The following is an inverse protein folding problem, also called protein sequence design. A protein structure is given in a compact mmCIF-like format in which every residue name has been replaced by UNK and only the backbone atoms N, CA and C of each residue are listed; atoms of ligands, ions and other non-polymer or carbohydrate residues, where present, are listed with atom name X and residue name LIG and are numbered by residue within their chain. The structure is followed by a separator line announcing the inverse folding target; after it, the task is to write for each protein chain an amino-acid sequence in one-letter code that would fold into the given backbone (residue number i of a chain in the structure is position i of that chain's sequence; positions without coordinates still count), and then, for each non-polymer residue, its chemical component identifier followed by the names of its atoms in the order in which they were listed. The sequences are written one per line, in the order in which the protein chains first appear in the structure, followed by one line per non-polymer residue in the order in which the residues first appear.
data_IF_389959059629
#
_entry.id   IF_389959059629
#
_cell.length_a   1.000
_cell.length_b   1.000
_cell.length_c   1.000
_cell.angle_alpha   90.00
_cell.angle_beta   90.00
_cell.angle_gamma   90.00
#
_symmetry.space_group_name_H-M   'P 1'
#
loop_
_entity.id
_entity.type
_entity.pdbx_description
1 polymer ?
#
# COMPACT_ATOMS: atom_id res chain seq x y z
N UNK A 1 -123.12 -42.68 0.14
CA UNK A 1 -122.13 -41.98 -0.25
C UNK A 1 -121.74 -40.92 0.49
N UNK A 2 -122.25 -40.89 1.72
CA UNK A 2 -121.77 -40.04 2.50
C UNK A 2 -119.95 -40.27 3.16
N UNK A 3 -120.09 -41.39 4.07
CA UNK A 3 -118.92 -42.49 4.61
C UNK A 3 -118.21 -41.97 3.94
N UNK A 4 -117.88 -42.39 2.38
CA UNK A 4 -116.60 -42.35 1.55
C UNK A 4 -116.35 -40.83 1.06
N UNK A 5 -116.65 -39.92 1.64
CA UNK A 5 -116.47 -37.89 1.27
C UNK A 5 -116.08 -38.06 2.59
N UNK A 6 -116.61 -38.40 3.92
CA UNK A 6 -115.61 -37.95 5.48
C UNK A 6 -114.26 -38.84 5.29
N UNK A 7 -114.07 -40.30 4.90
CA UNK A 7 -112.95 -41.27 4.96
C UNK A 7 -111.88 -40.46 4.32
N UNK A 8 -112.74 -40.04 2.95
CA UNK A 8 -111.31 -38.96 1.86
C UNK A 8 -110.67 -37.70 2.35
N UNK A 9 -111.92 -36.88 3.11
CA UNK A 9 -111.83 -35.60 3.63
C UNK A 9 -110.94 -36.00 5.11
N UNK A 10 -110.95 -36.67 5.79
CA UNK A 10 -110.03 -37.80 6.81
C UNK A 10 -108.82 -37.69 6.36
N UNK A 11 -108.47 -38.25 5.12
CA UNK A 11 -107.02 -38.80 4.65
C UNK A 11 -106.41 -37.48 3.98
N UNK A 12 -107.03 -36.37 3.75
CA UNK A 12 -106.56 -35.40 3.15
C UNK A 12 -106.29 -34.53 4.36
N UNK A 13 -106.80 -34.62 5.79
CA UNK A 13 -106.38 -33.81 6.74
C UNK A 13 -105.37 -34.56 7.36
N UNK A 14 -105.15 -35.59 7.36
CA UNK A 14 -103.66 -36.70 8.01
C UNK A 14 -102.61 -36.32 7.12
N UNK A 15 -103.11 -36.28 5.84
CA UNK A 15 -101.61 -35.66 4.75
C UNK A 15 -101.44 -34.52 4.96
N UNK A 16 -102.34 -33.87 5.53
CA UNK A 16 -102.03 -32.06 5.33
C UNK A 16 -101.45 -31.87 6.80
N UNK A 17 -101.45 -32.45 8.01
CA UNK A 17 -101.04 -32.65 9.32
C UNK A 17 -99.55 -33.06 9.46
N UNK A 18 -99.58 -34.73 8.41
CA UNK A 18 -98.26 -35.05 8.04
C UNK A 18 -97.28 -34.12 7.40
N UNK A 19 -97.56 -33.48 6.29
CA UNK A 19 -96.98 -32.34 5.72
C UNK A 19 -96.80 -30.97 6.65
N UNK A 20 -97.65 -30.88 7.32
CA UNK A 20 -97.44 -29.60 8.41
C UNK A 20 -96.33 -30.05 9.59
N UNK A 21 -96.46 -31.05 9.94
CA UNK A 21 -95.25 -31.86 11.01
C UNK A 21 -93.94 -32.45 10.85
N UNK A 22 -93.94 -32.56 9.19
CA UNK A 22 -92.82 -32.69 8.69
C UNK A 22 -91.88 -31.26 8.07
N UNK A 23 -92.62 -30.62 7.55
CA UNK A 23 -92.02 -29.04 7.74
C UNK A 23 -91.55 -28.95 9.09
N UNK A 24 -92.57 -29.00 10.65
CA UNK A 24 -92.06 -28.58 11.66
C UNK A 24 -91.02 -29.31 12.24
N UNK A 25 -90.81 -30.45 11.46
CA UNK A 25 -89.47 -31.39 11.93
C UNK A 25 -88.50 -30.37 11.05
N UNK A 26 -88.33 -30.30 9.99
CA UNK A 26 -87.47 -29.85 9.17
C UNK A 26 -86.76 -28.36 9.65
N UNK A 27 -87.61 -27.90 9.60
CA UNK A 27 -87.49 -26.46 10.63
C UNK A 27 -86.94 -26.39 11.96
N UNK A 28 -87.35 -27.66 12.90
CA UNK A 28 -86.36 -27.27 14.13
C UNK A 28 -85.16 -28.35 13.73
N UNK A 29 -85.06 -29.05 13.01
CA UNK A 29 -83.82 -29.71 13.02
C UNK A 29 -82.52 -28.48 12.13
N UNK A 30 -83.28 -28.11 11.12
CA UNK A 30 -82.38 -26.91 10.86
C UNK A 30 -82.10 -25.88 11.34
N UNK A 31 -82.83 -25.17 12.61
CA UNK A 31 -82.80 -24.26 13.50
C UNK A 31 -81.89 -24.43 14.44
N UNK A 32 -82.28 -26.02 14.80
CA UNK A 32 -81.18 -26.45 16.31
C UNK A 32 -79.47 -26.35 15.10
N UNK A 33 -79.71 -26.86 14.02
CA UNK A 33 -78.16 -27.15 13.46
C UNK A 33 -77.28 -25.73 13.39
N UNK A 34 -78.52 -24.96 12.36
CA UNK A 34 -78.00 -23.10 12.41
C UNK A 34 -77.74 -22.81 13.91
N UNK A 35 -78.49 -22.93 14.76
CA UNK A 35 -78.07 -22.67 15.88
C UNK A 35 -76.54 -23.16 16.47
N UNK A 36 -76.14 -24.61 16.28
CA UNK A 36 -75.08 -24.85 16.63
C UNK A 36 -73.87 -24.50 15.72
N UNK A 37 -74.11 -24.79 14.50
CA UNK A 37 -73.36 -24.53 13.26
C UNK A 37 -73.21 -23.26 12.84
N UNK A 38 -74.10 -22.16 12.99
CA UNK A 38 -73.91 -20.85 12.79
C UNK A 38 -73.96 -19.69 14.05
N UNK A 39 -73.86 -20.81 15.04
CA UNK A 39 -73.66 -19.77 16.85
C UNK A 39 -72.45 -19.59 16.81
N UNK A 40 -72.68 -17.86 17.15
CA UNK A 40 -71.45 -16.86 17.49
C UNK A 40 -70.76 -18.40 18.32
N UNK A 41 -70.75 -19.27 18.97
CA UNK A 41 -69.57 -19.83 19.17
C UNK A 41 -68.39 -20.56 18.19
N UNK A 42 -68.92 -21.31 17.12
CA UNK A 42 -68.32 -21.92 15.90
C UNK A 42 -67.62 -20.38 15.22
N UNK A 43 -68.08 -19.57 15.00
CA UNK A 43 -67.93 -18.22 14.28
C UNK A 43 -66.58 -17.45 15.29
N UNK A 44 -67.03 -16.90 16.73
CA UNK A 44 -66.07 -16.88 17.66
C UNK A 44 -64.60 -17.19 17.64
N UNK A 45 -65.10 -18.76 17.64
CA UNK A 45 -63.35 -19.57 17.71
C UNK A 45 -62.73 -19.59 16.56
N UNK A 46 -63.38 -19.13 15.39
CA UNK A 46 -62.71 -19.15 14.08
C UNK A 46 -62.09 -17.72 14.40
N UNK A 47 -62.53 -16.88 14.62
CA UNK A 47 -62.44 -15.53 14.82
C UNK A 47 -61.08 -15.27 15.61
N UNK A 48 -61.08 -16.32 16.57
CA UNK A 48 -60.40 -16.33 18.21
C UNK A 48 -58.72 -16.52 17.29
N UNK A 49 -59.07 -18.30 16.21
CA UNK A 49 -58.01 -18.51 16.19
C UNK A 49 -57.63 -17.93 14.49
N UNK A 50 -58.32 -17.21 14.09
CA UNK A 50 -57.37 -16.19 13.03
C UNK A 50 -57.21 -15.50 13.54
N UNK A 51 -57.27 -14.43 14.45
CA UNK A 51 -57.09 -13.57 14.91
C UNK A 51 -55.35 -14.03 16.40
N UNK A 52 -55.89 -15.06 16.56
CA UNK A 52 -54.07 -15.33 17.34
C UNK A 52 -53.50 -15.89 16.97
N UNK A 53 -53.78 -16.52 15.25
CA UNK A 53 -52.98 -16.80 14.08
C UNK A 53 -51.59 -15.46 13.70
N UNK A 54 -52.72 -14.40 13.13
CA UNK A 54 -51.96 -13.26 13.20
C UNK A 54 -51.51 -12.53 13.70
N UNK A 55 -52.08 -12.71 14.99
CA UNK A 55 -50.83 -12.04 15.92
C UNK A 55 -49.65 -12.52 16.31
N UNK A 56 -49.64 -14.14 16.00
CA UNK A 56 -48.42 -15.27 16.71
C UNK A 56 -47.17 -14.69 15.22
N UNK A 57 -48.01 -14.57 13.50
CA UNK A 57 -47.37 -14.09 12.71
C UNK A 57 -46.79 -12.59 12.68
N UNK A 58 -47.68 -11.25 13.29
CA UNK A 58 -47.00 -10.26 13.81
C UNK A 58 -45.99 -10.14 14.36
N UNK A 59 -46.13 -11.10 15.57
CA UNK A 59 -44.97 -10.68 16.76
C UNK A 59 -43.37 -11.71 16.01
N UNK A 60 -43.96 -12.67 15.20
CA UNK A 60 -42.83 -13.00 14.12
C UNK A 60 -41.88 -12.26 13.65
N UNK A 61 -42.76 -11.77 12.52
CA UNK A 61 -42.33 -10.51 11.99
C UNK A 61 -41.22 -9.33 12.46
N UNK A 62 -42.19 -9.09 13.65
CA UNK A 62 -41.83 -7.61 14.59
C UNK A 62 -40.35 -8.37 14.97
N UNK A 63 -40.73 -9.64 15.28
CA UNK A 63 -39.09 -9.95 16.38
C UNK A 63 -37.86 -9.93 15.32
N UNK A 64 -38.22 -10.39 13.69
CA UNK A 64 -37.55 -10.33 12.83
C UNK A 64 -36.61 -9.17 12.47
N UNK A 65 -37.38 -8.35 12.51
CA UNK A 65 -37.33 -6.65 11.92
C UNK A 65 -36.69 -6.17 13.17
N UNK A 66 -36.70 -6.54 14.23
CA UNK A 66 -36.13 -6.18 15.67
C UNK A 66 -34.89 -6.41 15.90
N UNK A 67 -34.43 -7.65 15.16
CA UNK A 67 -33.54 -8.52 15.12
C UNK A 67 -32.44 -7.65 14.36
N UNK A 68 -32.79 -7.18 12.97
CA UNK A 68 -32.18 -6.78 11.74
C UNK A 68 -31.64 -5.52 12.40
N UNK A 69 -32.97 -4.98 12.94
CA UNK A 69 -32.61 -3.46 13.35
C UNK A 69 -31.40 -3.13 14.51
N UNK A 70 -31.90 -4.15 15.22
CA UNK A 70 -30.35 -4.01 16.77
C UNK A 70 -29.16 -4.22 15.76
N UNK A 71 -29.26 -5.59 14.67
CA UNK A 71 -27.83 -5.78 13.85
C UNK A 71 -27.31 -4.91 13.47
N UNK A 72 -28.28 -3.86 12.36
CA UNK A 72 -27.47 -2.87 11.78
C UNK A 72 -27.15 -1.71 12.88
N UNK A 73 -28.23 -1.68 13.86
CA UNK A 73 -27.32 -0.16 14.58
C UNK A 73 -26.40 -0.58 15.63
N UNK A 74 -26.05 -1.97 15.86
CA UNK A 74 -24.54 -2.75 16.42
C UNK A 74 -23.42 -2.47 15.16
N UNK A 75 -24.17 -2.64 14.40
CA UNK A 75 -23.20 -2.53 13.17
C UNK A 75 -22.33 -0.98 12.68
N UNK A 76 -23.53 0.27 12.75
CA UNK A 76 -23.01 1.34 13.02
C UNK A 76 -22.34 2.50 13.87
N UNK A 77 -22.90 1.41 15.10
CA UNK A 77 -22.24 2.45 16.36
C UNK A 77 -20.99 1.48 16.22
N UNK A 78 -20.30 0.29 15.53
CA UNK A 78 -19.33 -0.29 15.74
C UNK A 78 -18.39 0.31 14.44
N UNK A 79 -18.59 0.93 13.75
CA UNK A 79 -18.25 1.76 12.21
C UNK A 79 -18.38 3.17 13.06
N UNK A 80 -18.95 4.00 13.86
CA UNK A 80 -18.71 5.11 14.59
C UNK A 80 -17.49 5.18 14.88
N UNK A 81 -17.43 4.48 16.04
CA UNK A 81 -16.85 4.05 17.42
C UNK A 81 -15.03 3.33 16.53
N UNK A 82 -14.92 2.42 15.80
CA UNK A 82 -14.04 2.94 14.81
C UNK A 82 -13.35 3.94 14.01
N UNK A 83 -14.41 5.02 13.21
CA UNK A 83 -14.00 6.02 12.61
C UNK A 83 -13.60 6.79 13.22
N UNK A 84 -13.93 7.28 14.46
CA UNK A 84 -13.54 7.91 16.21
C UNK A 84 -11.86 7.65 16.36
N UNK A 85 -11.86 6.73 16.85
CA UNK A 85 -10.40 5.84 17.32
C UNK A 85 -9.23 5.97 16.10
N UNK A 86 -10.04 5.69 14.73
CA UNK A 86 -9.02 5.91 13.88
C UNK A 86 -8.83 7.86 13.27
N UNK A 87 -9.49 8.34 13.88
CA UNK A 87 -9.01 9.71 13.34
C UNK A 87 -8.41 10.13 14.45
N UNK A 88 -8.61 9.76 15.63
CA UNK A 88 -7.54 10.23 17.24
C UNK A 88 -6.57 9.56 16.69
N UNK A 89 -6.50 8.49 16.55
CA UNK A 89 -5.26 7.89 16.62
C UNK A 89 -4.12 8.53 15.55
N UNK A 90 -4.34 8.66 14.70
CA UNK A 90 -4.10 9.68 13.37
C UNK A 90 -3.25 10.94 13.73
N UNK A 91 -4.49 11.50 14.25
CA UNK A 91 -4.05 12.97 14.50
C UNK A 91 -3.12 13.48 15.80
N UNK A 92 -3.20 12.08 16.21
CA UNK A 92 -2.01 11.43 17.57
C UNK A 92 -0.71 11.60 16.85
N UNK A 93 -0.75 10.24 15.62
CA UNK A 93 0.45 10.27 14.96
C UNK A 93 1.23 10.91 14.48
N UNK A 94 -0.05 12.05 13.50
CA UNK A 94 0.56 13.20 12.71
C UNK A 94 1.00 14.56 13.80
N UNK A 95 0.50 14.67 14.74
CA UNK A 95 0.86 15.67 15.55
C UNK A 95 2.50 14.38 16.07
N UNK A 96 2.37 13.93 16.57
CA UNK A 96 3.95 13.24 17.08
C UNK A 96 5.05 13.28 15.86
N UNK A 97 4.75 12.99 14.58
CA UNK A 97 5.68 13.19 13.30
C UNK A 97 5.74 14.39 13.13
N UNK A 98 4.80 16.05 13.25
CA UNK A 98 5.60 17.05 13.21
C UNK A 98 6.60 17.69 13.98
N UNK A 99 6.21 17.14 15.66
CA UNK A 99 7.04 17.32 16.74
C UNK A 99 8.33 16.82 16.58
N UNK A 100 8.45 15.43 16.08
CA UNK A 100 9.77 15.01 15.13
C UNK A 100 11.27 16.03 14.28
N UNK A 101 9.40 16.30 13.27
CA UNK A 101 10.37 16.66 12.26
C UNK A 101 11.05 18.49 12.87
N UNK A 102 9.82 18.89 13.90
CA UNK A 102 10.54 20.39 14.66
C UNK A 102 12.14 19.92 15.07
N UNK A 103 11.94 19.47 15.94
CA UNK A 103 13.30 18.39 17.02
C UNK A 103 14.36 18.31 16.02
N UNK A 104 14.04 17.87 14.75
CA UNK A 104 15.40 17.50 13.35
C UNK A 104 15.63 18.97 13.26
N UNK A 105 14.50 19.82 13.00
CA UNK A 105 14.85 21.07 12.19
C UNK A 105 15.85 21.86 13.34
N UNK A 106 15.56 21.97 14.75
CA UNK A 106 16.13 22.49 16.13
C UNK A 106 17.77 21.96 15.62
N UNK A 107 17.65 20.30 15.79
CA UNK A 107 19.33 19.85 15.93
C UNK A 107 19.96 20.61 14.45
N UNK A 108 19.14 20.20 13.69
CA UNK A 108 20.17 20.86 12.30
C UNK A 108 20.89 22.27 12.82
N UNK A 109 19.68 23.10 13.05
CA UNK A 109 19.93 24.82 13.42
C UNK A 109 21.01 25.01 14.32
N UNK A 110 21.06 23.94 15.49
CA UNK A 110 22.21 23.82 16.41
C UNK A 110 23.48 23.77 15.78
N UNK A 111 23.06 22.56 15.22
CA UNK A 111 24.73 22.20 14.34
C UNK A 111 25.20 23.01 13.79
N UNK A 112 24.06 23.91 13.05
CA UNK A 112 24.49 25.01 11.86
C UNK A 112 25.51 26.17 12.95
N UNK A 113 24.61 26.79 13.67
CA UNK A 113 24.84 27.70 15.03
C UNK A 113 26.56 27.12 15.44
N UNK A 114 26.85 25.73 16.13
CA UNK A 114 27.96 25.45 15.82
C UNK A 114 29.18 25.67 15.22
N UNK A 115 28.59 25.48 13.68
CA UNK A 115 29.74 25.49 12.85
C UNK A 115 29.93 26.63 12.42
N UNK A 116 29.10 27.75 12.30
CA UNK A 116 29.47 29.25 12.47
C UNK A 116 30.28 29.71 13.66
N UNK A 117 29.94 29.37 14.60
CA UNK A 117 31.10 29.36 15.47
C UNK A 117 32.21 29.46 15.79
N UNK A 118 32.54 28.00 15.30
CA UNK A 118 34.12 27.48 14.92
C UNK A 118 34.70 28.12 13.86
N UNK A 119 34.13 28.47 12.95
CA UNK A 119 34.66 28.81 11.44
C UNK A 119 34.97 30.39 12.04
N UNK A 120 34.04 31.41 12.49
CA UNK A 120 34.55 32.76 13.24
C UNK A 120 35.66 32.44 13.81
N UNK A 121 35.98 31.24 14.90
CA UNK A 121 36.97 30.88 15.72
C UNK A 121 38.56 30.31 14.93
N UNK A 122 37.83 29.96 13.44
CA UNK A 122 39.29 29.92 13.14
C UNK A 122 39.62 30.89 11.77
N UNK A 123 38.98 32.14 11.88
CA UNK A 123 39.05 33.30 11.36
C UNK A 123 39.67 34.14 12.25
N UNK A 124 39.30 34.42 13.03
CA UNK A 124 39.76 35.69 14.12
C UNK A 124 41.14 34.68 14.44
N UNK A 125 41.34 33.49 14.75
CA UNK A 125 43.05 32.99 14.43
C UNK A 125 43.76 33.25 13.16
N UNK A 126 43.27 34.16 12.33
CA UNK A 126 43.99 34.14 11.14
C UNK A 126 44.78 32.96 10.30
N UNK A 127 44.48 31.34 11.14
CA UNK A 127 45.02 29.87 11.07
C UNK A 127 45.56 29.73 9.35
N UNK A 128 44.60 29.93 8.85
CA UNK A 128 44.94 29.79 7.11
C UNK A 128 45.70 30.88 6.40
N UNK A 129 45.86 32.03 7.44
CA UNK A 129 46.96 32.92 6.12
C UNK A 129 48.11 33.03 7.48
N UNK A 130 48.01 32.36 8.21
CA UNK A 130 49.64 32.18 8.69
C UNK A 130 50.55 30.95 8.69
N UNK A 131 49.73 29.74 8.31
CA UNK A 131 50.17 28.57 7.27
C UNK A 131 50.53 28.64 6.37
N UNK A 132 49.91 29.81 5.21
CA UNK A 132 50.23 30.10 4.19
C UNK A 132 51.28 31.03 4.15
N UNK A 133 51.70 32.06 5.15
CA UNK A 133 52.84 32.73 5.37
C UNK A 133 54.10 31.99 5.61
N UNK A 134 53.87 31.28 6.71
CA UNK A 134 54.65 30.13 7.21
C UNK A 134 55.01 29.33 5.92
N UNK A 135 54.35 28.81 5.46
CA UNK A 135 54.95 27.69 4.15
C UNK A 135 55.49 28.58 2.87
N UNK A 136 55.28 29.51 2.51
CA UNK A 136 56.51 30.72 1.62
C UNK A 136 57.62 30.98 2.37
N UNK A 137 57.51 30.81 3.92
CA UNK A 137 58.77 31.56 4.50
C UNK A 137 59.79 30.14 4.31
N UNK A 138 58.79 29.23 4.78
CA UNK A 138 59.74 27.78 4.66
C UNK A 138 60.31 27.67 3.33
N UNK A 139 59.37 27.58 2.05
CA UNK A 139 59.96 27.32 0.79
C UNK A 139 61.23 28.67 0.39
N UNK A 140 61.06 29.78 0.39
CA UNK A 140 62.54 30.51 0.57
C UNK A 140 63.54 30.41 0.96
N UNK A 141 63.58 30.04 2.71
CA UNK A 141 64.79 29.53 3.17
C UNK A 141 65.15 28.22 2.48
N UNK A 142 64.58 27.39 1.86
CA UNK A 142 65.05 26.09 1.20
C UNK A 142 65.67 26.40 0.23
N UNK A 143 65.14 27.59 -0.70
CA UNK A 143 65.64 28.24 -1.84
C UNK A 143 67.15 28.57 -1.59
N UNK A 144 67.47 29.41 0.14
CA UNK A 144 68.57 29.78 -0.03
C UNK A 144 69.18 28.86 0.56
N UNK A 145 69.20 27.68 1.10
CA UNK A 145 69.91 26.59 1.49
C UNK A 145 70.89 25.80 0.42
N UNK A 146 69.43 25.77 -0.68
CA UNK A 146 69.87 25.29 -1.63
C UNK A 146 70.88 26.19 -2.68
N UNK A 147 71.02 27.35 -3.27
CA UNK A 147 71.61 28.31 -3.72
C UNK A 147 73.24 27.99 -2.46
N UNK A 148 73.01 28.28 -1.32
CA UNK A 148 74.26 28.15 -0.88
C UNK A 148 74.78 26.77 -0.30
N UNK A 149 74.64 25.56 -0.83
CA UNK A 149 74.70 24.22 -1.35
C UNK A 149 75.06 24.20 -2.62
N UNK A 150 74.79 24.87 -3.48
CA UNK A 150 75.36 24.34 -4.82
C UNK A 150 76.45 25.56 -4.68
N UNK A 151 76.82 26.91 -4.11
CA UNK A 151 78.22 27.41 -4.28
C UNK A 151 78.80 26.24 -3.30
N UNK A 152 78.54 25.73 -2.38
CA UNK A 152 79.53 24.40 -1.78
C UNK A 152 80.46 23.81 -2.88
N UNK A 153 79.39 22.75 -3.33
CA UNK A 153 79.44 22.30 -4.44
C UNK A 153 80.04 22.68 -5.75
N UNK A 154 80.44 24.11 -6.05
CA UNK A 154 81.28 24.29 -6.71
C UNK A 154 82.76 24.59 -6.19
N UNK A 155 82.57 25.12 -5.07
CA UNK A 155 83.90 25.38 -4.17
C UNK A 155 84.59 23.55 -4.72
N UNK A 156 83.81 22.30 -3.80
CA UNK A 156 84.67 21.24 -4.12
C UNK A 156 84.91 21.05 -5.57
N UNK A 157 84.15 21.22 -6.18
CA UNK A 157 84.37 21.02 -8.12
C UNK A 157 85.66 21.80 -8.17
N UNK A 158 85.81 22.82 -7.76
CA UNK A 158 87.35 23.95 -7.70
C UNK A 158 88.09 23.57 -7.21
N UNK A 159 88.21 22.76 -5.86
CA UNK A 159 88.98 22.01 -5.20
C UNK A 159 89.72 20.86 -5.85
N UNK A 160 88.73 20.28 -6.97
CA UNK A 160 89.19 18.82 -7.69
C UNK A 160 90.06 19.72 -8.97
N UNK A 161 90.06 20.57 -9.18
CA UNK A 161 90.40 21.12 -10.44
C UNK A 161 91.86 22.08 -10.17
N UNK A 162 92.20 22.05 -9.19
CA UNK A 162 93.44 22.79 -8.84
C UNK A 162 94.63 22.40 -9.12
N UNK A 163 95.87 23.15 -10.03
CA UNK A 163 97.25 23.27 -10.17
C UNK A 163 98.19 22.88 -9.12
N UNK A 164 99.47 22.00 -9.28
CA UNK A 164 99.98 21.77 -8.35
C UNK A 164 101.22 22.69 -7.72
N UNK A 165 101.31 23.97 -8.60
CA UNK A 165 101.63 25.03 -8.11
C UNK A 165 100.52 25.99 -7.11
N UNK A 166 99.20 25.72 -7.14
CA UNK A 166 98.57 26.23 -6.34
C UNK A 166 98.24 25.51 -4.97
N UNK A 167 98.82 24.34 -4.74
CA UNK A 167 99.02 23.29 -4.23
C UNK A 167 100.64 23.93 -3.10
N UNK A 168 101.37 24.39 -3.74
CA UNK A 168 102.39 24.59 -3.18
C UNK A 168 102.35 25.77 -2.32
N UNK A 169 101.53 26.64 -2.62
CA UNK A 169 100.97 27.78 -2.15
C UNK A 169 100.00 28.03 -1.22
N UNK A 170 99.31 26.73 -0.86
CA UNK A 170 98.60 26.42 0.21
C UNK A 170 97.26 27.16 0.37
N UNK A 171 97.29 27.07 -1.40
CA UNK A 171 95.68 27.17 -1.61
C UNK A 171 94.20 25.98 -1.50
N UNK A 172 94.97 25.17 -1.03
CA UNK A 172 93.99 23.78 -0.66
C UNK A 172 93.49 23.93 0.61
N UNK A 173 94.84 24.24 1.38
CA UNK A 173 93.79 24.66 2.60
C UNK A 173 93.40 25.51 3.09
N UNK A 174 93.75 26.82 2.60
CA UNK A 174 92.28 27.73 2.34
C UNK A 174 91.00 27.89 1.91
N UNK A 175 91.00 26.82 0.84
CA UNK A 175 89.93 26.16 0.31
C UNK A 175 88.95 25.28 1.59
N UNK A 176 89.78 24.20 2.05
CA UNK A 176 89.71 23.50 2.76
C UNK A 176 88.46 23.86 3.96
N UNK A 177 89.55 25.03 4.08
CA UNK A 177 89.27 26.08 5.86
C UNK A 177 87.56 26.81 5.40
N UNK A 178 87.70 27.08 4.02
CA UNK A 178 86.76 27.88 3.93
C UNK A 178 85.39 26.89 3.70
N UNK A 179 85.67 25.83 3.02
CA UNK A 179 84.72 24.65 2.30
C UNK A 179 84.05 24.50 3.94
N UNK A 180 84.95 24.29 5.17
CA UNK A 180 84.27 23.94 6.61
C UNK A 180 83.79 24.65 7.18
N UNK A 181 84.13 26.36 7.02
CA UNK A 181 83.06 27.01 7.52
C UNK A 181 81.85 27.40 6.28
N UNK A 182 82.04 26.91 5.58
CA UNK A 182 80.66 27.27 4.48
C UNK A 182 79.49 26.02 5.10
N UNK A 183 80.44 24.90 5.05
CA UNK A 183 79.35 23.66 5.38
C UNK A 183 78.99 24.05 6.94
N UNK A 184 79.85 24.28 7.68
CA UNK A 184 79.05 24.59 9.57
C UNK A 184 78.03 25.66 9.28
N UNK A 185 78.69 26.40 8.78
CA UNK A 185 77.10 27.71 8.39
C UNK A 185 75.87 27.16 7.53
N UNK A 186 75.60 26.10 6.54
CA UNK A 186 74.77 25.44 6.03
C UNK A 186 73.93 24.72 7.15
N UNK A 187 74.83 24.09 7.71
CA UNK A 187 74.23 23.35 8.69
C UNK A 187 73.38 24.06 9.96
N UNK A 188 74.10 25.26 10.31
CA UNK A 188 73.40 26.13 11.30
C UNK A 188 72.07 26.53 10.48
N UNK A 189 72.42 26.70 9.35
CA UNK A 189 70.77 27.37 8.81
C UNK A 189 70.13 26.29 8.84
N UNK A 190 70.00 25.11 8.14
CA UNK A 190 69.22 23.99 8.26
C UNK A 190 68.56 23.70 9.05
N UNK A 191 69.45 23.52 10.38
CA UNK A 191 69.02 22.97 11.84
C UNK A 191 67.95 23.92 12.29
N UNK A 192 68.26 25.69 11.54
CA UNK A 192 67.52 26.14 12.15
C UNK A 192 66.05 26.66 11.16
N UNK A 193 66.28 26.34 10.17
CA UNK A 193 65.15 26.51 9.17
C UNK A 193 64.37 25.03 9.53
N UNK A 194 64.60 24.03 9.64
CA UNK A 194 63.72 22.50 10.26
C UNK A 194 62.93 22.67 11.41
N UNK A 195 64.13 23.10 12.36
CA UNK A 195 63.74 23.26 14.13
C UNK A 195 62.84 24.33 14.61
N UNK A 196 63.17 25.34 14.23
CA UNK A 196 62.57 26.63 14.25
C UNK A 196 61.16 26.90 13.45
N UNK A 197 61.38 27.16 11.92
CA UNK A 197 60.55 27.70 10.64
C UNK A 197 59.42 26.93 10.66
N UNK A 198 59.93 25.52 10.45
CA UNK A 198 59.39 24.04 10.07
C UNK A 198 58.75 23.75 10.64
N UNK A 199 59.06 23.22 12.34
CA UNK A 199 58.27 23.11 13.21
C UNK A 199 56.93 23.54 13.43
N UNK A 200 56.93 25.47 13.29
CA UNK A 200 56.09 25.98 13.65
C UNK A 200 55.05 25.90 13.01
N UNK A 201 55.79 25.76 11.51
CA UNK A 201 54.70 25.78 10.31
C UNK A 201 53.85 23.95 10.34
N UNK A 202 54.56 22.68 10.73
CA UNK A 202 53.79 21.97 10.64
C UNK A 202 52.90 21.70 12.01
N UNK A 203 53.01 23.10 13.55
CA UNK A 203 52.44 22.72 14.34
C UNK A 203 51.32 23.56 14.01
N UNK A 204 50.96 25.05 13.05
CA UNK A 204 50.02 25.44 12.55
C UNK A 204 49.44 24.64 11.40
N UNK A 205 49.84 23.75 10.62
CA UNK A 205 49.42 23.18 9.90
C UNK A 205 48.32 22.09 10.50
N UNK A 206 48.86 21.37 11.37
CA UNK A 206 48.30 20.59 12.58
C UNK A 206 46.79 21.22 12.49
N UNK A 207 47.25 22.51 13.54
CA UNK A 207 45.99 22.97 14.15
C UNK A 207 44.91 23.38 13.16
N UNK A 208 45.40 24.17 11.99
CA UNK A 208 44.94 23.95 10.70
C UNK A 208 43.57 23.17 10.58
N UNK A 209 44.19 21.32 9.82
CA UNK A 209 43.81 21.14 9.91
C UNK A 209 43.03 20.18 10.93
N UNK A 210 42.77 20.23 12.09
CA UNK A 210 42.16 19.79 13.17
C UNK A 210 41.16 20.49 13.20
N UNK A 211 40.94 21.67 13.01
CA UNK A 211 39.70 22.78 13.13
C UNK A 211 39.38 22.07 11.35
N UNK A 212 39.56 22.11 10.57
CA UNK A 212 38.89 22.06 9.22
C UNK A 212 38.15 20.63 9.75
N UNK A 213 38.86 19.62 10.09
CA UNK A 213 38.20 18.42 10.07
C UNK A 213 37.08 18.41 11.53
N UNK A 214 37.19 19.20 12.36
CA UNK A 214 36.04 19.71 13.56
C UNK A 214 34.55 20.20 12.53
N UNK A 215 34.93 21.13 11.60
CA UNK A 215 33.63 21.85 11.36
C UNK A 215 33.12 20.93 10.27
N UNK A 216 34.03 20.17 9.34
CA UNK A 216 33.03 18.57 8.47
C UNK A 216 32.55 17.84 9.09
N UNK A 217 32.95 17.80 10.35
CA UNK A 217 32.21 16.57 11.16
C UNK A 217 30.50 17.19 11.91
N UNK A 218 30.65 18.27 11.91
CA UNK A 218 29.52 18.97 12.50
C UNK A 218 28.77 19.27 11.74
N UNK A 219 29.29 19.73 10.32
CA UNK A 219 28.45 19.73 9.29
C UNK A 219 27.86 18.68 8.34
N UNK A 220 28.75 17.29 8.68
CA UNK A 220 27.76 16.00 7.87
C UNK A 220 27.04 15.87 9.05
N UNK A 221 27.21 15.63 10.30
CA UNK A 221 25.78 15.94 11.77
C UNK A 221 24.76 16.39 11.13
N UNK A 222 24.96 17.69 10.66
CA UNK A 222 23.76 18.86 10.03
C UNK A 222 23.13 17.98 8.88
N UNK A 223 23.95 17.64 7.81
CA UNK A 223 23.63 17.10 6.86
C UNK A 223 22.60 15.94 7.01
N UNK A 224 23.11 14.91 7.55
CA UNK A 224 22.08 13.54 8.23
C UNK A 224 20.33 14.11 8.88
N UNK A 225 20.91 15.07 9.64
CA UNK A 225 19.95 14.94 10.52
C UNK A 225 18.42 15.95 8.66
N UNK A 226 19.69 17.00 8.31
CA UNK A 226 18.83 17.39 7.07
C UNK A 226 18.18 16.32 6.15
N UNK A 227 18.82 15.02 5.71
CA UNK A 227 18.03 14.17 5.42
C UNK A 227 17.02 13.31 6.09
N UNK A 228 17.28 13.44 7.05
CA UNK A 228 16.62 12.73 8.22
C UNK A 228 14.98 13.15 8.11
N UNK A 229 14.92 14.80 8.07
CA UNK A 229 13.99 15.59 8.49
C UNK A 229 12.90 15.51 6.96
N UNK A 230 14.25 15.48 5.83
CA UNK A 230 13.10 15.33 4.24
C UNK A 230 12.68 13.88 4.20
N UNK A 231 13.03 13.05 4.95
CA UNK A 231 13.01 11.62 4.53
C UNK A 231 11.55 11.73 5.65
N UNK A 232 11.30 12.05 6.92
CA UNK A 232 10.10 12.12 7.67
C UNK A 232 9.25 13.32 7.24
N UNK A 233 9.29 14.34 6.43
CA UNK A 233 8.80 15.14 5.78
C UNK A 233 7.72 14.34 4.72
N UNK A 234 8.44 13.37 3.64
CA UNK A 234 8.23 13.16 2.56
C UNK A 234 6.97 11.89 3.19
N UNK A 235 7.57 11.04 4.63
CA UNK A 235 6.37 10.23 5.20
C UNK A 235 5.38 10.39 5.17
N UNK A 236 5.89 11.63 5.76
CA UNK A 236 4.25 12.56 6.44
C UNK A 236 3.24 12.72 5.19
N UNK A 237 3.93 13.44 4.32
CA UNK A 237 2.98 14.17 3.05
C UNK A 237 2.24 12.90 2.75
N UNK A 238 3.12 11.98 1.73
CA UNK A 238 2.33 10.57 1.54
C UNK A 238 1.36 10.32 2.14
N UNK A 239 1.28 10.23 3.25
CA UNK A 239 0.24 9.09 4.19
C UNK A 239 -0.26 10.73 4.03
N UNK A 240 -0.81 12.08 4.21
CA UNK A 240 -1.55 12.94 4.01
C UNK A 240 -1.98 12.78 2.39
N UNK A 241 -1.22 12.94 1.75
CA UNK A 241 -1.43 12.76 0.09
C UNK A 241 -2.89 11.59 0.03
N UNK A 242 -2.36 10.31 0.94
CA UNK A 242 -3.24 9.18 0.62
C UNK A 242 -4.27 9.28 1.62
N UNK A 243 -4.51 10.02 2.50
CA UNK A 243 -5.70 10.28 3.53
C UNK A 243 -6.65 11.05 2.57
N UNK A 244 -6.19 12.33 1.99
CA UNK A 244 -7.27 13.20 1.57
C UNK A 244 -8.33 12.23 0.21
N UNK A 245 -6.85 11.45 -0.28
CA UNK A 245 -7.30 10.65 -1.51
C UNK A 245 -8.68 9.70 -0.94
N UNK A 246 -8.36 9.13 0.27
CA UNK A 246 -9.31 8.03 0.41
C UNK A 246 -10.99 8.88 1.17
N UNK A 247 -10.43 10.30 1.57
CA UNK A 247 -11.63 10.76 1.75
C UNK A 247 -12.80 11.12 0.91
N UNK A 248 -11.56 11.75 -0.15
CA UNK A 248 -12.66 12.18 -1.38
C UNK A 248 -13.33 11.03 -1.83
N UNK A 249 -12.40 9.62 -2.21
CA UNK A 249 -13.00 8.58 -2.70
C UNK A 249 -14.42 7.90 -1.84
N UNK A 250 -14.15 8.19 -0.73
CA UNK A 250 -15.19 7.57 0.67
C UNK A 250 -16.39 8.79 0.31
N UNK A 251 -16.22 10.26 -0.03
CA UNK A 251 -17.02 11.43 -0.27
C UNK A 251 -18.11 10.91 -1.63
N UNK A 252 -17.36 10.77 -2.40
CA UNK A 252 -17.61 10.65 -3.94
C UNK A 252 -18.90 8.82 -3.77
N UNK A 253 -18.52 7.93 -3.12
CA UNK A 253 -19.40 6.57 -2.83
C UNK A 253 -20.47 7.40 -2.30
N UNK A 254 -19.77 8.00 -0.80
CA UNK A 254 -21.64 8.71 0.01
C UNK A 254 -22.59 9.40 -0.84
N UNK A 255 -21.84 10.43 -1.65
CA UNK A 255 -22.55 11.30 -2.85
C UNK A 255 -23.88 10.63 -3.88
N UNK A 256 -22.65 9.19 -4.47
CA UNK A 256 -23.77 8.62 -5.27
C UNK A 256 -24.49 7.53 -4.41
N UNK A 257 -24.20 7.01 -3.23
CA UNK A 257 -25.42 6.27 -2.57
C UNK A 257 -26.78 7.38 -1.79
N UNK A 258 -26.43 8.57 -1.70
CA UNK A 258 -27.47 9.64 -1.55
C UNK A 258 -28.19 10.03 -2.76
N UNK A 259 -27.93 10.06 -3.78
CA UNK A 259 -28.51 10.24 -5.00
C UNK A 259 -28.87 8.69 -5.53
N UNK A 260 -28.62 7.57 -5.54
CA UNK A 260 -29.25 6.23 -5.86
C UNK A 260 -30.90 6.22 -4.77
N UNK A 261 -30.66 6.37 -3.36
CA UNK A 261 -31.69 6.74 -2.17
C UNK A 261 -32.42 7.79 -3.06
N UNK A 262 -32.06 8.79 -3.22
CA UNK A 262 -33.26 10.05 -3.62
C UNK A 262 -34.34 9.69 -4.73
N UNK A 263 -33.78 8.86 -5.90
CA UNK A 263 -34.23 8.17 -7.01
C UNK A 263 -34.91 7.25 -7.01
N UNK A 264 -34.48 6.55 -5.64
CA UNK A 264 -35.45 5.20 -5.42
C UNK A 264 -37.30 5.60 -4.50
N UNK A 265 -37.20 6.67 -4.35
CA UNK A 265 -38.47 6.83 -3.80
C UNK A 265 -38.96 7.91 -4.72
N UNK A 266 -39.97 7.45 -5.91
CA UNK A 266 -40.48 7.72 -6.18
C UNK A 266 -42.09 8.00 -5.50
N UNK A 267 -42.31 9.38 -5.74
CA UNK A 267 -43.27 9.55 -5.20
C UNK A 267 -44.68 9.53 -6.58
N UNK A 268 -46.07 8.50 -6.43
CA UNK A 268 -46.98 9.12 -7.80
C UNK A 268 -48.06 9.61 -7.39
N UNK A 269 -48.51 10.17 -7.67
CA UNK A 269 -50.01 10.67 -7.99
C UNK A 269 -51.09 9.49 -7.79
N UNK A 270 -52.40 10.90 -7.46
CA UNK A 270 -53.75 9.41 -7.01
C UNK A 270 -53.92 8.79 -8.47
N UNK A 271 -53.53 9.74 -9.73
CA UNK A 271 -53.68 8.91 -11.43
C UNK A 271 -53.10 8.07 -11.76
N UNK A 272 -51.87 7.08 -10.56
CA UNK A 272 -51.16 6.49 -11.21
C UNK A 272 -49.38 7.20 -11.82
N UNK A 273 -48.99 8.88 -12.26
CA UNK A 273 -48.32 9.10 -12.63
C UNK A 273 -47.62 9.96 -11.70
N UNK A 274 -45.91 9.31 -12.28
CA UNK A 274 -44.88 9.95 -11.30
C UNK A 274 -45.32 11.49 -11.07
N UNK A 275 -44.78 11.73 -9.70
CA UNK A 275 -44.90 13.16 -9.48
C UNK A 275 -43.64 13.77 -9.13
N UNK A 276 -43.53 14.95 -9.76
CA UNK A 276 -42.19 15.44 -10.08
C UNK A 276 -42.05 16.81 -9.25
N UNK A 277 -43.20 17.48 -8.43
CA UNK A 277 -43.80 18.69 -7.45
C UNK A 277 -42.48 18.26 -6.18
N UNK A 278 -42.10 16.65 -5.55
CA UNK A 278 -41.19 16.20 -4.03
C UNK A 278 -39.80 16.35 -5.39
N UNK A 279 -39.38 18.05 -4.54
CA UNK A 279 -37.60 17.71 -4.61
C UNK A 279 -36.56 17.09 -3.76
N UNK A 280 -37.20 15.93 -3.09
CA UNK A 280 -36.38 15.51 -2.42
C UNK A 280 -36.27 15.35 -1.06
N UNK A 281 -36.23 16.79 -0.29
CA UNK A 281 -36.62 17.51 0.67
C UNK A 281 -37.88 17.87 1.32
N UNK A 282 -38.37 18.84 0.04
CA UNK A 282 -40.00 19.43 0.21
C UNK A 282 -41.10 19.14 -0.60
N UNK A 283 -42.10 19.36 -0.28
CA UNK A 283 -43.22 19.51 -1.78
C UNK A 283 -42.74 21.04 -2.19
N UNK A 284 -43.46 21.20 -3.88
CA UNK A 284 -43.29 22.56 -4.25
C UNK A 284 -44.62 23.51 -3.14
N UNK A 285 -44.41 24.78 -3.31
CA UNK A 285 -45.30 25.33 -2.28
C UNK A 285 -47.14 25.59 -2.78
N UNK A 286 -47.04 25.16 -3.90
CA UNK A 286 -48.17 24.57 -4.52
C UNK A 286 -48.84 23.75 -3.87
N UNK A 287 -47.98 23.02 -3.63
CA UNK A 287 -48.97 21.70 -3.17
C UNK A 287 -49.19 21.57 -1.44
N UNK A 288 -48.35 22.14 -1.30
CA UNK A 288 -48.44 22.40 0.61
C UNK A 288 -49.93 23.49 1.08
N UNK A 289 -49.61 24.17 0.23
CA UNK A 289 -51.16 25.48 0.03
C UNK A 289 -52.04 24.79 -0.29
N UNK A 290 -52.14 23.61 -1.48
CA UNK A 290 -53.31 23.09 -2.22
C UNK A 290 -53.88 22.17 -0.85
N UNK A 291 -52.81 21.38 0.05
CA UNK A 291 -53.13 20.31 1.19
C UNK A 291 -53.86 21.20 2.50
N UNK A 292 -52.98 22.53 2.74
CA UNK A 292 -53.87 23.01 3.63
C UNK A 292 -55.18 23.16 3.22
N UNK A 293 -55.89 23.53 1.90
CA UNK A 293 -57.16 24.14 1.44
C UNK A 293 -57.82 22.15 1.62
N UNK A 294 -57.21 21.52 2.07
CA UNK A 294 -57.89 19.94 1.91
C UNK A 294 -57.99 19.44 3.56
N UNK A 295 -57.51 19.94 4.34
CA UNK A 295 -57.56 20.08 5.73
C UNK A 295 -58.99 19.75 6.15
N UNK A 296 -60.10 19.44 5.27
CA UNK A 296 -61.39 18.93 5.57
C UNK A 296 -61.36 17.85 5.47
N UNK A 297 -60.64 16.73 6.48
CA UNK A 297 -60.62 15.29 6.25
C UNK A 297 -62.13 15.36 7.33
N UNK A 298 -63.48 14.98 6.38
CA UNK A 298 -64.51 14.39 6.91
C UNK A 298 -64.40 13.06 6.97
N UNK A 299 -63.78 12.28 8.12
CA UNK A 299 -64.06 10.80 8.03
C UNK A 299 -65.55 9.94 7.41
N UNK A 300 -66.54 10.81 7.00
CA UNK A 300 -67.99 10.13 7.36
C UNK A 300 -68.35 9.60 5.83
N UNK A 301 -67.86 9.56 4.60
CA UNK A 301 -68.15 9.06 3.46
C UNK A 301 -67.86 8.31 2.39
N UNK A 302 -66.73 7.80 3.16
CA UNK A 302 -65.88 6.97 2.00
C UNK A 302 -66.06 5.71 2.50
N UNK A 303 -66.87 4.68 1.74
CA UNK A 303 -66.80 3.46 2.29
C UNK A 303 -65.83 2.46 1.82
N UNK A 304 -64.55 2.30 2.96
CA UNK A 304 -63.65 1.49 2.65
C UNK A 304 -63.92 -0.09 2.25
N UNK A 305 -65.11 -0.26 2.09
CA UNK A 305 -65.53 -2.05 1.77
C UNK A 305 -65.72 -2.00 0.22
N UNK A 306 -65.55 -1.05 -0.58
CA UNK A 306 -66.34 -1.03 -1.99
C UNK A 306 -64.97 -1.62 -2.40
N UNK A 307 -63.36 -0.66 -2.15
CA UNK A 307 -62.28 -1.60 -3.24
C UNK A 307 -61.87 -3.13 -2.38
N UNK A 308 -62.63 -3.41 -1.42
CA UNK A 308 -62.15 -4.91 -0.77
C UNK A 308 -63.29 -5.55 -2.27
N UNK A 309 -65.23 -5.65 -2.28
CA UNK A 309 -65.61 -6.09 -2.72
C UNK A 309 -65.12 -6.44 -4.42
N UNK A 310 -64.18 -5.00 -4.93
CA UNK A 310 -64.00 -5.39 -6.25
C UNK A 310 -62.81 -6.16 -7.03
N UNK A 311 -61.75 -6.32 -5.66
CA UNK A 311 -60.68 -6.93 -5.38
C UNK A 311 -61.83 -8.80 -5.19
N UNK A 312 -62.14 -8.95 -4.82
CA UNK A 312 -63.00 -10.08 -4.39
C UNK A 312 -63.67 -11.06 -5.21
N UNK A 313 -64.29 -10.34 -6.20
CA UNK A 313 -64.68 -10.20 -7.29
C UNK A 313 -63.75 -10.71 -8.76
N UNK A 314 -62.85 -9.90 -8.88
CA UNK A 314 -61.55 -10.43 -9.73
C UNK A 314 -60.96 -11.73 -8.98
N UNK A 315 -61.08 -12.01 -7.93
CA UNK A 315 -60.14 -13.62 -7.63
C UNK A 315 -61.12 -14.83 -7.41
N UNK A 316 -62.27 -14.48 -7.88
CA UNK A 316 -63.57 -15.71 -8.17
C UNK A 316 -63.28 -15.60 -9.28
N UNK A 317 -63.33 -15.00 -10.34
CA UNK A 317 -63.22 -15.12 -11.77
C UNK A 317 -62.39 -15.79 -12.34
N UNK A 318 -60.82 -15.44 -11.59
CA UNK A 318 -59.34 -15.57 -11.94
C UNK A 318 -59.94 -17.59 -11.36
N UNK A 319 -60.27 -17.76 -10.78
CA UNK A 319 -60.50 -19.42 -9.74
C UNK A 319 -61.38 -19.95 -10.80
N UNK A 320 -62.59 -19.43 -11.57
CA UNK A 320 -63.41 -20.19 -12.59
C UNK A 320 -63.02 -20.41 -13.69
N UNK A 321 -61.50 -19.84 -14.38
CA UNK A 321 -60.75 -19.90 -15.91
C UNK A 321 -59.65 -20.82 -15.84
N UNK A 322 -59.48 -20.88 -14.42
CA UNK A 322 -57.73 -21.93 -14.03
C UNK A 322 -58.67 -23.11 -13.69
N UNK A 323 -58.48 -24.30 -14.28
CA UNK A 323 -58.67 -25.53 -13.85
C UNK A 323 -57.51 -25.68 -12.81
N UNK A 324 -58.13 -27.38 -12.30
CA UNK A 324 -57.93 -28.00 -10.68
C UNK A 324 -56.70 -27.43 -10.66
N UNK A 325 -56.16 -26.61 -9.77
CA UNK A 325 -54.66 -26.21 -8.89
C UNK A 325 -53.87 -27.36 -8.56
N UNK A 326 -52.92 -27.90 -9.29
CA UNK A 326 -51.86 -28.30 -8.93
C UNK A 326 -51.14 -28.01 -7.71
N UNK A 327 -50.50 -28.54 -6.33
CA UNK A 327 -50.30 -27.94 -5.01
C UNK A 327 -49.44 -27.48 -5.28
N UNK A 328 -48.74 -25.88 -5.00
CA UNK A 328 -47.89 -25.01 -4.98
C UNK A 328 -46.62 -25.47 -4.48
N UNK A 329 -46.85 -26.71 -3.88
CA UNK A 329 -45.44 -27.43 -3.45
C UNK A 329 -44.17 -27.68 -4.59
N UNK A 330 -44.96 -28.27 -5.88
CA UNK A 330 -44.27 -29.15 -6.79
C UNK A 330 -43.73 -27.85 -7.83
N UNK A 331 -44.37 -27.26 -8.06
CA UNK A 331 -44.40 -25.69 -8.87
C UNK A 331 -43.23 -24.94 -8.60
N UNK A 332 -42.76 -24.99 -6.95
CA UNK A 332 -42.09 -24.00 -6.47
C UNK A 332 -40.33 -24.77 -6.46
N UNK A 333 -40.67 -26.06 -6.43
CA UNK A 333 -39.14 -27.03 -6.39
C UNK A 333 -38.38 -26.93 -7.75
N UNK A 334 -39.10 -26.75 -8.90
CA UNK A 334 -38.72 -26.79 -10.07
C UNK A 334 -38.57 -25.53 -10.69
N UNK A 335 -38.72 -24.35 -10.28
CA UNK A 335 -38.51 -23.23 -10.43
C UNK A 335 -37.67 -22.65 -9.96
N UNK A 336 -37.68 -23.48 -8.25
CA UNK A 336 -36.18 -23.21 -7.34
C UNK A 336 -34.93 -23.73 -8.24
N UNK A 337 -34.89 -24.81 -8.24
CA UNK A 337 -33.75 -25.74 -9.47
C UNK A 337 -33.12 -24.86 -10.22
N UNK A 338 -34.34 -24.43 -11.23
CA UNK A 338 -33.81 -23.63 -12.59
C UNK A 338 -33.59 -22.11 -12.42
N UNK A 339 -33.61 -21.61 -11.64
CA UNK A 339 -33.51 -20.41 -10.66
C UNK A 339 -31.43 -20.55 -10.07
N UNK A 340 -31.19 -21.82 -9.79
CA UNK A 340 -30.25 -21.86 -8.74
C UNK A 340 -29.30 -22.48 -10.25
N UNK A 341 -29.98 -23.58 -11.23
CA UNK A 341 -29.20 -23.67 -12.48
C UNK A 341 -28.77 -22.20 -13.17
N UNK A 342 -29.55 -21.43 -13.66
CA UNK A 342 -29.36 -20.28 -14.25
C UNK A 342 -28.19 -19.37 -13.59
N UNK A 343 -28.49 -19.49 -12.35
CA UNK A 343 -27.35 -18.55 -11.35
C UNK A 343 -25.98 -19.17 -11.00
N UNK A 344 -25.85 -20.25 -11.50
CA UNK A 344 -24.88 -20.91 -11.88
C UNK A 344 -24.24 -20.96 -13.12
N UNK A 345 -24.83 -20.56 -14.18
CA UNK A 345 -24.64 -20.72 -15.22
C UNK A 345 -24.09 -19.20 -15.52
N UNK A 346 -24.39 -18.17 -14.72
CA UNK A 346 -24.51 -16.79 -15.12
C UNK A 346 -22.93 -16.31 -14.06
N UNK A 347 -22.63 -16.80 -13.25
CA UNK A 347 -21.46 -17.40 -12.28
C UNK A 347 -20.74 -17.98 -12.96
N UNK A 348 -20.90 -18.75 -13.76
CA UNK A 348 -19.66 -19.74 -14.36
C UNK A 348 -19.43 -18.57 -15.88
N UNK A 349 -20.24 -18.00 -16.63
CA UNK A 349 -20.12 -17.23 -17.62
C UNK A 349 -19.37 -15.52 -17.54
N UNK A 350 -19.72 -14.91 -16.25
CA UNK A 350 -19.05 -13.97 -15.21
C UNK A 350 -17.34 -14.16 -14.51
N UNK A 351 -17.28 -15.82 -14.75
CA UNK A 351 -16.20 -16.26 -14.11
C UNK A 351 -15.06 -16.00 -15.38
N UNK A 352 -15.71 -16.40 -16.42
CA UNK A 352 -15.20 -17.13 -17.60
C UNK A 352 -14.72 -15.71 -18.21
N UNK A 353 -15.51 -14.63 -18.25
CA UNK A 353 -15.29 -13.06 -18.81
C UNK A 353 -14.51 -12.55 -18.35
N UNK A 354 -14.04 -12.65 -16.51
CA UNK A 354 -13.26 -11.99 -15.95
C UNK A 354 -11.95 -12.44 -16.12
N UNK A 355 -12.08 -14.22 -16.02
CA UNK A 355 -10.36 -14.45 -16.58
C UNK A 355 -10.24 -14.48 -17.67
N UNK A 356 -11.04 -13.92 -19.10
CA UNK A 356 -10.63 -13.76 -20.23
C UNK A 356 -10.04 -11.94 -20.36
N UNK A 357 -10.36 -11.43 -19.60
CA UNK A 357 -10.25 -9.93 -19.44
C UNK A 357 -8.90 -10.14 -18.62
N UNK A 358 -9.15 -10.37 -17.63
CA UNK A 358 -7.45 -10.67 -17.49
C UNK A 358 -6.31 -10.85 -17.68
N UNK A 359 -6.69 -11.86 -18.36
CA UNK A 359 -5.77 -12.82 -19.78
C UNK A 359 -5.54 -11.81 -20.47
N UNK A 360 -6.36 -10.73 -21.31
CA UNK A 360 -6.19 -10.01 -22.05
C UNK A 360 -5.52 -8.49 -21.98
N UNK A 361 -5.71 -8.35 -20.51
CA UNK A 361 -4.89 -6.98 -19.79
C UNK A 361 -3.23 -7.88 -18.99
N UNK A 362 -3.51 -8.83 -19.10
CA UNK A 362 -1.85 -9.33 -19.03
C UNK A 362 -1.07 -10.07 -19.33
N UNK A 363 -1.46 -9.98 -21.09
CA UNK A 363 -0.81 -10.46 -22.40
C UNK A 363 0.13 -10.05 -23.12
N UNK A 364 -0.08 -8.92 -23.03
CA UNK A 364 1.13 -7.31 -23.09
C UNK A 364 2.30 -7.41 -22.18
N UNK A 365 1.91 -7.61 -20.98
CA UNK A 365 3.08 -8.08 -19.75
C UNK A 365 3.95 -9.11 -20.45
N UNK A 366 3.04 -10.39 -20.13
CA UNK A 366 3.53 -11.86 -20.66
C UNK A 366 4.15 -11.59 -21.74
N UNK A 367 4.01 -10.77 -22.82
CA UNK A 367 4.87 -10.55 -24.53
C UNK A 367 6.04 -9.94 -23.73
N UNK A 368 5.80 -8.75 -22.97
CA UNK A 368 7.25 -8.10 -23.07
C UNK A 368 8.23 -9.04 -21.84
N UNK A 369 7.56 -9.41 -20.85
CA UNK A 369 8.67 -10.51 -20.33
C UNK A 369 9.16 -11.61 -20.77
N UNK A 370 8.62 -12.41 -22.11
CA UNK A 370 8.82 -13.24 -22.84
C UNK A 370 9.91 -12.55 -23.80
N UNK A 371 9.67 -11.34 -24.45
CA UNK A 371 10.99 -10.37 -25.03
C UNK A 371 11.87 -10.78 -24.06
N UNK A 372 11.74 -9.81 -23.15
CA UNK A 372 12.74 -9.53 -22.20
C UNK A 372 14.02 -10.60 -21.87
N UNK A 373 12.97 -12.04 -21.48
CA UNK A 373 13.73 -13.09 -21.36
C UNK A 373 14.16 -13.79 -22.19
N UNK A 374 14.16 -13.55 -23.71
CA UNK A 374 14.54 -13.79 -24.69
C UNK A 374 16.14 -13.39 -25.24
N UNK A 375 15.78 -11.62 -25.05
CA UNK A 375 16.66 -11.07 -24.94
C UNK A 375 17.84 -11.21 -23.92
N UNK A 376 17.38 -11.37 -22.50
CA UNK A 376 18.47 -11.58 -21.84
C UNK A 376 19.21 -13.63 -22.13
N UNK A 377 17.82 -14.12 -22.76
CA UNK A 377 18.94 -15.55 -23.18
C UNK A 377 20.00 -15.26 -24.56
N UNK A 378 19.28 -14.34 -25.59
CA UNK A 378 20.30 -14.19 -26.68
C UNK A 378 22.18 -13.43 -25.61
N UNK A 379 21.33 -12.65 -25.19
CA UNK A 379 23.07 -12.32 -24.51
C UNK A 379 23.63 -12.64 -23.71
N UNK A 380 23.25 -14.18 -23.05
CA UNK A 380 24.04 -15.10 -21.96
C UNK A 380 24.35 -15.92 -23.64
N UNK A 381 23.50 -15.98 -24.56
CA UNK A 381 24.42 -16.58 -25.34
C UNK A 381 26.22 -16.31 -26.15
N UNK A 382 25.76 -14.77 -26.38
CA UNK A 382 26.59 -14.08 -26.64
C UNK A 382 27.42 -13.92 -26.19
N UNK A 383 27.76 -13.84 -24.57
CA UNK A 383 28.32 -13.71 -23.73
C UNK A 383 29.20 -15.30 -23.58
N UNK A 384 28.23 -16.17 -23.67
CA UNK A 384 29.14 -17.91 -23.71
C UNK A 384 29.65 -18.42 -24.92
N UNK A 385 29.38 -17.94 -26.31
CA UNK A 385 30.08 -17.65 -27.22
C UNK A 385 31.74 -17.61 -27.42
N UNK A 386 32.11 -16.99 -26.85
CA UNK A 386 33.06 -16.37 -26.79
C UNK A 386 33.91 -17.70 -25.80
N UNK A 387 33.67 -17.80 -24.57
CA UNK A 387 33.65 -18.71 -23.33
C UNK A 387 34.19 -20.40 -24.50
N UNK A 388 32.63 -20.37 -25.22
CA UNK A 388 32.72 -21.90 -26.03
C UNK A 388 33.71 -21.80 -26.71
N UNK A 389 33.99 -21.01 -27.50
CA UNK A 389 35.30 -21.09 -28.56
C UNK A 389 36.58 -21.11 -27.88
N UNK A 390 36.77 -20.13 -26.84
CA UNK A 390 37.83 -20.34 -26.13
C UNK A 390 38.45 -21.71 -25.28
N UNK A 391 36.98 -22.54 -25.11
CA UNK A 391 37.47 -23.56 -24.60
C UNK A 391 37.40 -24.56 -25.82
N UNK A 392 36.96 -24.47 -26.97
CA UNK A 392 37.40 -25.30 -28.14
C UNK A 392 38.75 -25.10 -28.47
N UNK A 393 39.01 -23.73 -28.89
CA UNK A 393 41.11 -23.47 -28.88
C UNK A 393 41.58 -24.17 -27.84
N UNK A 394 41.36 -24.03 -26.74
CA UNK A 394 42.04 -25.05 -25.30
C UNK A 394 41.80 -26.45 -26.23
N UNK A 395 40.94 -27.19 -26.21
CA UNK A 395 40.92 -28.26 -26.53
C UNK A 395 41.46 -29.06 -27.99
N UNK A 396 41.54 -27.57 -28.63
CA UNK A 396 42.44 -27.92 -30.06
C UNK A 396 43.83 -27.42 -29.84
N UNK A 397 44.41 -26.96 -29.51
CA UNK A 397 45.69 -26.32 -28.42
C UNK A 397 46.34 -27.76 -27.59
N UNK A 398 45.42 -27.99 -26.75
CA UNK A 398 45.59 -29.57 -26.15
C UNK A 398 45.98 -30.85 -26.60
N UNK A 399 45.22 -30.91 -27.76
CA UNK A 399 45.19 -32.15 -29.01
C UNK A 399 46.36 -31.72 -29.50
N UNK A 400 46.49 -30.36 -29.93
CA UNK A 400 47.88 -30.33 -31.14
C UNK A 400 49.35 -30.65 -30.13
N UNK A 401 49.50 -29.57 -28.83
CA UNK A 401 50.69 -29.78 -27.87
C UNK A 401 51.08 -31.21 -27.66
N UNK A 402 50.17 -32.52 -27.50
CA UNK A 402 49.91 -33.66 -26.99
C UNK A 402 50.68 -34.19 -28.54
N UNK A 403 51.20 -34.45 -29.75
CA UNK A 403 51.57 -34.52 -31.19
C UNK A 403 52.88 -34.16 -31.30
N UNK A 404 53.28 -33.36 -30.27
CA UNK A 404 54.90 -32.69 -30.95
C UNK A 404 55.87 -31.78 -29.59
N UNK A 405 55.94 -32.73 -28.65
CA UNK A 405 57.04 -32.91 -27.82
C UNK A 405 57.33 -34.12 -26.92
N UNK A 406 58.12 -34.82 -28.50
CA UNK A 406 59.38 -35.94 -28.28
C UNK A 406 60.05 -34.98 -28.49
N UNK A 407 61.66 -35.21 -27.56
CA UNK A 407 63.18 -34.24 -28.17
C UNK A 407 63.48 -33.32 -27.49
N UNK A 408 64.69 -32.94 -26.57
CA UNK A 408 65.67 -32.76 -26.48
C UNK A 408 65.86 -31.03 -26.18
N UNK A 409 66.13 -30.84 -24.57
CA UNK A 409 67.63 -30.59 -24.28
C UNK A 409 67.52 -28.60 -24.56
N UNK A 410 68.01 -28.18 -22.99
CA UNK A 410 69.19 -27.32 -23.10
C UNK A 410 68.09 -25.79 -22.46
N UNK A 411 68.85 -25.12 -21.20
CA UNK A 411 69.50 -23.81 -21.02
C UNK A 411 68.45 -23.03 -21.30
N UNK A 412 68.90 -22.15 -20.03
CA UNK A 412 68.67 -20.68 -19.24
C UNK A 412 67.68 -20.15 -19.74
N UNK A 413 66.90 -19.05 -18.59
CA UNK A 413 66.31 -17.72 -18.57
C UNK A 413 65.25 -17.90 -17.10
N UNK A 414 65.83 -17.18 -16.13
CA UNK A 414 65.08 -17.18 -14.80
C UNK A 414 64.31 -15.45 -15.51
N UNK A 415 63.22 -15.36 -15.61
CA UNK A 415 62.86 -14.23 -16.00
C UNK A 415 61.75 -14.17 -15.02
N UNK A 416 62.00 -13.68 -13.97
CA UNK A 416 60.99 -12.96 -13.06
C UNK A 416 60.01 -12.54 -14.04
N UNK A 417 58.66 -12.94 -14.38
CA UNK A 417 57.91 -11.95 -15.14
C UNK A 417 57.35 -10.75 -13.40
N UNK A 418 57.81 -9.86 -13.77
CA UNK A 418 57.03 -8.76 -12.79
C UNK A 418 55.54 -9.57 -12.57
N UNK A 419 55.07 -9.54 -11.23
CA UNK A 419 53.63 -9.19 -11.11
C UNK A 419 53.42 -7.85 -11.16
N UNK A 420 52.85 -7.37 -12.00
CA UNK A 420 52.23 -5.91 -12.23
C UNK A 420 51.70 -5.58 -10.76
N UNK A 421 52.31 -4.46 -9.69
CA UNK A 421 50.83 -4.50 -8.97
C UNK A 421 49.81 -3.43 -9.26
N UNK A 422 49.57 -3.56 -10.04
CA UNK A 422 48.50 -2.27 -10.87
C UNK A 422 47.02 -3.88 -11.06
N UNK A 423 47.39 -4.81 -11.71
CA UNK A 423 46.80 -6.25 -12.10
C UNK A 423 46.51 -6.52 -10.81
N UNK A 424 47.32 -6.84 -9.83
CA UNK A 424 46.78 -7.72 -8.16
C UNK A 424 46.26 -6.52 -7.68
N UNK A 425 46.04 -5.54 -7.63
CA UNK A 425 45.08 -4.24 -7.18
C UNK A 425 43.54 -4.49 -7.79
N UNK A 426 43.77 -4.57 -9.07
CA UNK A 426 42.60 -4.42 -9.84
C UNK A 426 41.75 -5.68 -9.78
N UNK A 427 42.29 -7.24 -9.38
CA UNK A 427 41.96 -8.24 -9.11
C UNK A 427 41.31 -8.46 -7.59
N UNK A 428 42.27 -7.87 -6.73
CA UNK A 428 41.89 -7.52 -5.27
C UNK A 428 40.15 -6.76 -5.14
N UNK A 429 40.34 -5.54 -5.85
CA UNK A 429 39.17 -4.51 -5.72
C UNK A 429 37.85 -5.13 -6.89
N UNK A 430 38.00 -5.97 -7.64
CA UNK A 430 37.04 -6.91 -8.26
C UNK A 430 36.50 -7.83 -7.33
N UNK A 431 37.43 -7.89 -6.34
CA UNK A 431 37.05 -8.99 -5.38
C UNK A 431 36.00 -8.45 -4.39
N UNK A 432 36.35 -7.30 -3.80
CA UNK A 432 35.64 -5.92 -3.10
C UNK A 432 34.51 -6.28 -3.39
N UNK A 433 34.74 -5.82 -4.61
CA UNK A 433 33.13 -5.27 -5.09
C UNK A 433 31.97 -6.51 -5.29
N UNK A 434 32.45 -7.28 -5.55
CA UNK A 434 31.97 -8.61 -5.61
C UNK A 434 31.35 -8.66 -4.31
N UNK A 435 32.30 -8.96 -3.05
CA UNK A 435 31.81 -9.13 -2.09
C UNK A 435 30.77 -8.18 -1.33
N UNK A 436 31.14 -7.05 -2.29
CA UNK A 436 29.39 -6.01 -1.56
C UNK A 436 28.85 -6.41 -2.31
N UNK A 437 28.63 -6.36 -3.88
CA UNK A 437 27.43 -6.98 -4.26
C UNK A 437 26.67 -7.98 -4.18
N UNK A 438 27.18 -9.33 -3.30
CA UNK A 438 26.85 -10.50 -2.46
C UNK A 438 26.53 -10.08 -1.11
N UNK A 439 26.68 -8.92 -0.34
CA UNK A 439 25.90 -8.65 1.12
C UNK A 439 24.07 -8.48 0.54
N UNK A 440 24.18 -9.42 0.76
CA UNK A 440 22.33 -9.67 1.00
C UNK A 440 22.29 -8.76 1.69
N UNK A 441 21.60 -7.56 1.71
CA UNK A 441 20.62 -6.38 2.60
C UNK A 441 20.00 -7.34 3.86
N UNK A 442 20.19 -6.67 4.93
CA UNK A 442 19.74 -7.89 6.68
C UNK A 442 17.89 -7.57 6.53
N UNK A 443 17.08 -6.50 5.77
CA UNK A 443 15.99 -6.16 5.82
C UNK A 443 15.30 -7.43 4.91
N UNK A 444 16.25 -7.97 3.82
CA UNK A 444 15.82 -8.90 2.73
C UNK A 444 15.76 -10.55 3.66
N UNK A 445 16.85 -10.39 4.32
CA UNK A 445 17.36 -11.62 5.39
C UNK A 445 15.84 -11.94 5.85
N UNK A 446 15.13 -10.52 6.56
CA UNK A 446 14.47 -10.94 7.73
C UNK A 446 12.73 -11.18 6.71
N UNK A 447 12.89 -10.28 5.72
CA UNK A 447 11.57 -10.75 4.65
C UNK A 447 11.50 -11.77 4.13
N UNK A 448 12.68 -12.60 3.75
CA UNK A 448 12.95 -13.74 3.50
C UNK A 448 12.28 -14.73 4.74
N UNK A 449 12.98 -14.58 6.07
CA UNK A 449 12.51 -15.82 7.03
C UNK A 449 10.91 -14.92 7.39
N UNK A 450 10.67 -14.57 7.03
CA UNK A 450 8.62 -13.99 6.99
C UNK A 450 7.91 -15.08 6.88
N UNK A 451 8.51 -14.29 5.14
CA UNK A 451 7.82 -15.01 3.74
C UNK A 451 8.07 -16.73 4.19
N UNK A 452 9.11 -16.98 4.98
CA UNK A 452 9.35 -18.71 5.05
C UNK A 452 8.01 -19.66 5.88
N UNK A 453 8.28 -18.27 7.51
CA UNK A 453 6.95 -18.20 8.47
C UNK A 453 5.78 -18.55 7.80
N UNK A 454 4.88 -17.86 6.51
CA UNK A 454 3.61 -17.79 5.93
C UNK A 454 3.65 -18.94 5.33
N UNK A 455 5.11 -18.93 4.44
CA UNK A 455 4.80 -20.54 3.78
C UNK A 455 4.63 -21.73 4.52
N UNK A 456 4.74 -21.55 5.69
CA UNK A 456 4.87 -22.65 6.57
C UNK A 456 3.48 -23.13 6.83
N UNK A 457 2.77 -21.42 7.82
CA UNK A 457 1.57 -21.69 8.38
C UNK A 457 0.29 -22.06 6.85
N UNK A 458 0.87 -21.20 5.82
CA UNK A 458 -0.12 -22.07 4.02
C UNK A 458 -0.05 -23.65 4.14
N UNK A 459 0.88 -24.03 4.59
CA UNK A 459 1.21 -25.55 4.43
C UNK A 459 0.57 -26.51 5.73
N UNK A 460 0.47 -25.97 6.85
CA UNK A 460 -0.12 -26.08 7.81
C UNK A 460 -1.60 -26.13 7.51
N UNK A 461 -2.37 -24.97 6.89
CA UNK A 461 -3.57 -24.77 6.56
C UNK A 461 -3.86 -25.77 5.26
N UNK A 462 -3.55 -26.30 4.19
CA UNK A 462 -3.09 -27.14 3.43
C UNK A 462 -2.93 -28.67 3.43
N UNK A 463 -2.50 -28.99 4.85
CA UNK A 463 -2.47 -30.07 5.81
C UNK A 463 -3.27 -30.78 6.85
N UNK A 464 -4.52 -30.02 6.62
CA UNK A 464 -6.26 -30.83 7.05
C UNK A 464 -6.75 -31.26 5.89
#
# INVERSE_FOLDING_TARGET
MYFAKEFCQRCKREVAALRIQSMWRGFLSRKKFDIRWLEIRAINLQRLVRGTLARKNARKRAARLESGAIQIQRMFRGMKARMEIYTLMRHRETRNRQEYIAVLEVEAEWHRAQRDKLQARLERKQLKQRVAQLEYDYYIEHERIHDMESIYLDMQTQRMRVSPRAIEHGWVEEMEAKMKQQRALITKVKLEVIFALGLEFKRKEKEFIEFQQRINAIEEKRRRFEIWRNEEYLDFWERECRFHYQVKIMQKRQKIAETRRSWQVQLYRTNGKRDHRWRGSHWSPDVIEVSKEKEGFCIGSTDILALVHDKWRLRIQEVDESGPVRDDKEQICDTRGHIDDLSDQVAHTAATAQTEQTKAIFKPVFRDVELSFDKIQKLQREHDRPLVQARQERNTRGSTDNARTGENQTAKGLVKRAKDPMRSLDRQQRKRQLVLAAKVPWHLHDQLEAERRNLANEKAMFKL
#
